data_IF_095559669046
#
_entry.id   IF_095559669046
#
_cell.length_a   1.000
_cell.length_b   1.000
_cell.length_c   1.000
_cell.angle_alpha   90.00
_cell.angle_beta   90.00
_cell.angle_gamma   90.00
#
_symmetry.space_group_name_H-M   'P 1'
#
loop_
_entity.id
_entity.type
_entity.pdbx_description
1 polymer ?
#
# COMPACT_ATOMS: atom_id res chain seq x y z
N UNK A 1 13.74 -14.74 0.66
CA UNK A 1 12.75 -14.38 -0.28
C UNK A 1 10.88 -15.53 0.20
N UNK A 2 11.29 -16.69 0.38
CA UNK A 2 10.61 -17.97 1.07
C UNK A 2 9.75 -17.18 1.99
N UNK A 3 10.33 -17.01 2.94
CA UNK A 3 10.24 -16.50 5.01
C UNK A 3 8.99 -15.69 3.91
N UNK A 4 9.09 -14.63 3.09
CA UNK A 4 8.56 -13.36 3.21
C UNK A 4 7.03 -14.16 2.84
N UNK A 5 7.37 -14.34 1.21
CA UNK A 5 6.42 -15.38 0.39
C UNK A 5 5.21 -16.20 1.59
N UNK A 6 6.04 -16.84 2.25
CA UNK A 6 5.11 -17.78 3.25
C UNK A 6 4.14 -17.13 4.25
N UNK A 7 5.05 -15.70 4.77
CA UNK A 7 3.94 -15.12 5.40
C UNK A 7 2.84 -14.72 5.16
N UNK A 8 2.54 -14.03 3.54
CA UNK A 8 1.06 -14.13 3.16
C UNK A 8 0.13 -14.93 3.12
N UNK A 9 0.73 -16.33 3.23
CA UNK A 9 -0.45 -17.53 2.83
C UNK A 9 -1.21 -17.56 4.11
N UNK A 10 -2.08 -18.07 4.19
CA UNK A 10 -2.95 -18.61 5.04
C UNK A 10 -4.21 -19.46 4.76
N UNK A 11 -5.06 -20.29 5.50
CA UNK A 11 -5.48 -21.53 5.55
C UNK A 11 -6.76 -21.45 4.60
N UNK A 12 -6.50 -20.37 3.57
CA UNK A 12 -7.97 -20.26 2.96
C UNK A 12 -6.86 -20.23 1.11
N UNK A 13 -7.82 -20.41 0.33
CA UNK A 13 -7.07 -20.30 -0.74
C UNK A 13 -7.07 -19.15 -1.70
N UNK A 14 -5.33 -18.91 -1.70
CA UNK A 14 -4.91 -17.53 -2.20
C UNK A 14 -4.35 -17.74 -4.01
N UNK A 15 -4.85 -17.45 -4.91
CA UNK A 15 -4.12 -17.29 -6.18
C UNK A 15 -2.71 -16.71 -5.90
N UNK A 16 -1.88 -17.43 -6.35
CA UNK A 16 -0.15 -16.47 -6.06
C UNK A 16 -0.07 -15.17 -7.12
N UNK A 17 -0.52 -15.53 -8.31
CA UNK A 17 -0.27 -13.98 -8.73
C UNK A 17 -1.18 -13.01 -8.78
N UNK A 18 -2.30 -13.35 -7.49
CA UNK A 18 -3.21 -12.03 -6.94
C UNK A 18 -1.98 -11.24 -5.64
N UNK A 19 -1.43 -12.24 -4.87
CA UNK A 19 -0.89 -11.74 -4.12
C UNK A 19 0.52 -10.93 -4.62
N UNK A 20 1.53 -11.52 -6.01
CA UNK A 20 2.54 -10.99 -6.30
C UNK A 20 1.90 -9.21 -6.92
N UNK A 21 0.18 -9.19 -7.25
CA UNK A 21 0.05 -8.34 -7.51
C UNK A 21 -0.48 -6.97 -6.83
N UNK A 22 -0.59 -7.67 -5.32
CA UNK A 22 -1.00 -6.69 -4.08
C UNK A 22 0.46 -6.01 -3.56
N UNK A 23 1.40 -6.85 -4.01
CA UNK A 23 3.08 -6.64 -3.17
C UNK A 23 3.82 -5.80 -4.45
N UNK A 24 3.05 -5.53 -5.57
CA UNK A 24 3.66 -5.28 -6.68
C UNK A 24 2.60 -4.25 -7.12
N UNK A 25 1.72 -3.36 -6.22
CA UNK A 25 0.60 -2.22 -6.85
C UNK A 25 0.31 -2.45 -7.94
N UNK A 26 -0.84 -3.92 -8.21
CA UNK A 26 -1.68 -3.95 -9.32
C UNK A 26 -3.01 -4.46 -9.03
N UNK A 27 -3.26 -2.93 -8.34
CA UNK A 27 -4.56 -2.67 -8.40
C UNK A 27 -5.55 -2.60 -8.81
N UNK A 28 -5.84 -4.06 -9.59
CA UNK A 28 -6.98 -4.73 -10.20
C UNK A 28 -8.14 -4.89 -9.02
N UNK A 29 -9.54 -4.70 -9.11
CA UNK A 29 -10.35 -4.69 -7.79
C UNK A 29 -10.46 -6.27 -7.46
N UNK A 30 -10.82 -7.45 -8.42
CA UNK A 30 -9.82 -8.70 -8.18
C UNK A 30 -8.69 -8.99 -7.27
N UNK A 31 -7.89 -8.18 -7.20
CA UNK A 31 -6.77 -8.64 -6.58
C UNK A 31 -6.63 -7.72 -5.36
N UNK A 32 -7.46 -6.81 -4.94
CA UNK A 32 -7.49 -5.76 -3.54
C UNK A 32 -8.54 -6.83 -3.21
N UNK A 33 -9.79 -7.82 -3.79
CA UNK A 33 -10.70 -8.63 -3.31
C UNK A 33 -9.83 -9.13 -2.21
N UNK A 34 -9.31 -9.95 -3.19
CA UNK A 34 -8.48 -11.06 -2.25
C UNK A 34 -7.46 -10.46 -1.33
N UNK A 35 -7.23 -9.74 -1.00
CA UNK A 35 -6.13 -9.08 -0.40
C UNK A 35 -7.17 -8.76 0.95
N UNK A 36 -8.44 -8.06 0.51
CA UNK A 36 -9.12 -7.66 1.80
C UNK A 36 -9.72 -8.95 2.44
N UNK A 37 -9.87 -10.28 1.58
CA UNK A 37 -10.82 -11.32 2.45
C UNK A 37 -9.47 -12.31 2.96
N UNK A 38 -8.33 -11.91 2.70
CA UNK A 38 -6.87 -12.23 3.63
C UNK A 38 -6.48 -11.24 5.00
N UNK A 39 -6.95 -9.87 4.95
CA UNK A 39 -6.84 -8.70 5.92
C UNK A 39 -5.54 -8.76 5.23
N UNK A 40 -5.29 -8.46 4.04
CA UNK A 40 -3.69 -8.16 3.73
C UNK A 40 -3.81 -6.85 2.85
N UNK A 41 -5.07 -6.04 3.23
CA UNK A 41 -4.91 -4.59 1.95
C UNK A 41 -4.01 -3.53 2.34
N UNK A 42 -3.11 -3.64 3.80
CA UNK A 42 -2.53 -2.76 4.14
C UNK A 42 -1.14 -3.32 3.55
N UNK A 43 -0.79 -4.28 3.14
CA UNK A 43 0.26 -5.13 2.19
C UNK A 43 0.77 -4.49 0.82
N UNK A 44 -0.12 -3.82 0.22
CA UNK A 44 -0.27 -2.95 -1.13
C UNK A 44 0.89 -1.90 -1.33
N UNK A 45 1.94 -2.46 -2.52
CA UNK A 45 3.16 -1.88 -2.72
C UNK A 45 4.15 -2.11 -1.64
N UNK A 46 3.36 -3.30 -0.84
CA UNK A 46 4.73 -3.64 0.35
C UNK A 46 6.34 -3.78 -0.69
N UNK A 47 6.11 -4.26 -1.80
CA UNK A 47 7.37 -5.06 -2.49
C UNK A 47 7.38 -4.41 -3.67
N UNK A 48 7.95 -3.59 -4.22
CA UNK A 48 7.24 -3.11 -5.53
C UNK A 48 7.92 -4.00 -6.30
N UNK A 49 9.77 -4.00 -6.29
CA UNK A 49 11.02 -3.60 -7.28
C UNK A 49 10.66 -5.20 -6.94
N UNK A 50 9.88 -6.19 -6.54
CA UNK A 50 9.13 -8.11 -6.24
C UNK A 50 9.28 -8.43 -7.84
N UNK A 51 10.37 -8.93 -8.70
CA UNK A 51 10.51 -9.44 -9.81
C UNK A 51 9.05 -10.47 -9.70
N UNK A 52 8.11 -10.76 -11.24
CA UNK A 52 7.25 -11.89 -11.05
C UNK A 52 8.02 -13.44 -11.47
N UNK A 53 8.94 -13.43 -11.93
CA UNK A 53 10.13 -14.71 -12.07
C UNK A 53 10.48 -14.91 -11.18
N UNK A 54 11.00 -14.16 -10.62
CA UNK A 54 11.55 -14.58 -8.90
C UNK A 54 10.46 -14.85 -7.72
N UNK A 55 8.86 -14.33 -7.66
CA UNK A 55 8.12 -14.59 -7.22
C UNK A 55 7.66 -16.21 -7.81
N UNK A 56 7.22 -15.90 -8.58
CA UNK A 56 7.03 -17.51 -9.35
C UNK A 56 7.63 -18.74 -9.35
N UNK A 57 9.24 -19.16 -9.24
CA UNK A 57 10.09 -19.54 -8.12
C UNK A 57 10.37 -19.77 -7.20
N UNK A 58 9.70 -18.36 -6.42
CA UNK A 58 9.89 -19.10 -4.55
C UNK A 58 8.52 -20.24 -4.41
N UNK A 59 7.61 -19.35 -5.29
CA UNK A 59 5.97 -20.24 -5.14
C UNK A 59 6.40 -21.47 -5.18
N UNK A 60 7.27 -21.65 -6.52
CA UNK A 60 7.45 -23.35 -6.70
C UNK A 60 8.32 -24.03 -5.60
N UNK A 61 9.33 -23.40 -5.25
CA UNK A 61 10.04 -23.65 -3.98
C UNK A 61 9.37 -24.25 -2.29
N UNK A 62 8.48 -22.96 -2.30
CA UNK A 62 7.50 -23.52 -1.33
C UNK A 62 6.97 -24.71 -1.18
N UNK A 63 6.10 -25.06 -2.42
CA UNK A 63 5.18 -25.89 -2.66
C UNK A 63 6.00 -27.03 -2.85
N UNK A 64 7.53 -27.28 -3.66
CA UNK A 64 8.39 -28.25 -3.72
C UNK A 64 8.82 -28.74 -2.15
N UNK A 65 8.92 -27.93 -1.26
CA UNK A 65 8.99 -28.00 0.09
C UNK A 65 8.26 -28.65 1.10
N UNK A 66 6.96 -28.66 0.37
CA UNK A 66 5.70 -29.02 0.83
C UNK A 66 5.21 -27.62 2.32
N UNK A 67 5.50 -26.51 2.65
CA UNK A 67 5.12 -25.45 2.95
C UNK A 67 3.88 -24.45 2.56
N UNK A 68 3.34 -25.08 1.45
CA UNK A 68 2.38 -24.35 0.71
C UNK A 68 1.75 -25.81 0.11
N UNK A 69 0.68 -25.69 -0.20
CA UNK A 69 -0.22 -26.34 -1.01
C UNK A 69 -0.51 -25.99 -2.47
N UNK A 70 -0.63 -26.11 -3.75
CA UNK A 70 -1.30 -25.02 -4.90
C UNK A 70 -2.27 -26.01 -5.14
N UNK A 71 -3.69 -25.79 -5.46
CA UNK A 71 -4.90 -26.29 -6.01
C UNK A 71 -5.37 -25.44 -7.07
N UNK A 72 -6.18 -25.81 -7.41
CA UNK A 72 -7.61 -24.84 -8.68
C UNK A 72 -7.88 -23.52 -8.06
N UNK A 73 -8.25 -23.70 -6.75
CA UNK A 73 -8.83 -23.05 -6.13
C UNK A 73 -7.84 -21.22 -5.59
N UNK A 74 -6.54 -21.72 -5.44
CA UNK A 74 -5.39 -21.13 -5.16
C UNK A 74 -4.17 -21.71 -4.06
N UNK A 75 -3.40 -21.49 -3.68
CA UNK A 75 -2.38 -21.84 -2.65
C UNK A 75 -2.56 -21.68 -1.26
N UNK A 76 -2.53 -22.69 -0.31
CA UNK A 76 -2.63 -22.65 0.77
C UNK A 76 -1.52 -22.88 1.71
N UNK A 77 -1.36 -22.26 2.93
CA UNK A 77 -0.18 -22.78 3.84
C UNK A 77 -0.80 -24.32 4.52
N UNK A 78 0.64 -25.16 4.60
CA UNK A 78 0.79 -26.70 4.70
C UNK A 78 0.97 -26.42 7.02
N UNK A 79 0.59 -27.33 7.25
CA UNK A 79 1.42 -27.25 8.59
C UNK A 79 2.64 -27.00 9.15
N UNK A 80 3.21 -27.84 7.81
CA UNK A 80 5.17 -27.68 8.03
C UNK A 80 5.28 -26.01 7.40
N UNK A 81 3.99 -25.16 6.51
CA UNK A 81 4.68 -23.89 6.68
C UNK A 81 4.39 -23.16 7.73
N UNK A 82 3.10 -23.67 8.56
CA UNK A 82 3.08 -22.84 9.66
C UNK A 82 4.42 -22.77 10.93
N UNK A 83 4.99 -23.66 11.06
CA UNK A 83 5.84 -24.56 11.80
C UNK A 83 7.17 -23.80 11.36
N UNK A 84 7.50 -23.62 9.61
CA UNK A 84 8.35 -22.81 9.29
C UNK A 84 8.37 -21.35 9.11
N UNK A 85 6.79 -20.89 9.53
CA UNK A 85 6.55 -19.34 9.52
C UNK A 85 7.40 -18.28 10.78
N UNK A 86 8.33 -17.28 10.34
CA UNK A 86 8.93 -16.82 11.26
C UNK A 86 7.89 -15.60 11.60
N UNK A 87 7.67 -15.66 13.08
CA UNK A 87 6.87 -14.19 13.51
C UNK A 87 7.84 -13.09 13.06
N UNK A 88 7.10 -11.96 13.32
CA UNK A 88 7.36 -10.63 12.54
C UNK A 88 8.25 -10.32 11.95
N UNK A 89 8.33 -11.05 10.57
CA UNK A 89 8.90 -10.87 9.64
C UNK A 89 8.54 -9.84 8.48
N UNK A 90 7.48 -9.24 8.42
CA UNK A 90 6.99 -8.25 7.79
C UNK A 90 6.42 -7.45 8.75
N UNK A 91 6.87 -5.96 8.35
CA UNK A 91 6.74 -4.46 8.91
C UNK A 91 5.68 -4.46 9.83
N UNK A 92 5.81 -3.66 10.26
CA UNK A 92 4.54 -3.99 11.41
C UNK A 92 3.62 -2.15 11.24
N UNK A 93 4.35 -1.25 11.69
CA UNK A 93 3.85 0.23 10.88
C UNK A 93 3.80 0.35 9.60
N UNK A 94 4.01 -0.52 8.31
CA UNK A 94 4.07 -0.03 7.22
C UNK A 94 2.67 0.68 6.57
N UNK A 95 2.36 1.48 6.23
CA UNK A 95 1.10 1.59 5.41
C UNK A 95 1.17 1.61 3.93
N UNK A 96 0.18 1.73 3.18
CA UNK A 96 0.81 2.21 1.73
C UNK A 96 0.57 3.24 1.08
N UNK A 97 -0.40 4.41 2.29
CA UNK A 97 -0.71 5.80 2.41
C UNK A 97 0.88 6.24 2.42
N UNK A 98 2.24 5.67 3.15
CA UNK A 98 2.99 6.33 3.75
C UNK A 98 4.38 6.82 2.66
N UNK A 99 3.90 6.25 1.26
CA UNK A 99 4.77 6.50 0.08
C UNK A 99 5.90 6.18 0.10
N UNK A 100 6.53 5.67 0.77
CA UNK A 100 7.98 5.35 1.48
C UNK A 100 9.00 5.12 -0.30
N UNK A 101 8.57 4.59 -1.47
CA UNK A 101 9.05 4.54 -2.43
C UNK A 101 9.57 5.60 -2.84
N UNK A 102 8.82 6.68 -2.79
CA UNK A 102 9.26 7.86 -3.27
C UNK A 102 10.09 8.77 -2.33
N UNK A 103 9.61 9.13 -1.00
CA UNK A 103 9.99 9.62 0.15
C UNK A 103 11.54 8.77 0.02
N UNK A 104 11.73 7.77 0.45
CA UNK A 104 13.06 7.19 0.82
C UNK A 104 14.59 7.73 -0.03
N UNK A 105 14.04 8.15 -1.29
CA UNK A 105 15.30 8.38 -1.83
C UNK A 105 15.51 10.05 -1.92
N UNK A 106 14.24 11.12 -1.64
CA UNK A 106 14.31 11.92 -1.22
C UNK A 106 15.22 12.39 0.16
N UNK A 107 14.83 11.41 1.15
CA UNK A 107 15.31 11.52 2.60
C UNK A 107 16.78 11.38 2.36
N UNK A 108 17.35 10.62 1.78
CA UNK A 108 18.68 10.17 1.70
C UNK A 108 19.50 10.93 0.74
N UNK A 109 18.90 12.03 -0.46
CA UNK A 109 19.47 12.66 -0.91
C UNK A 109 19.58 14.13 -0.06
N UNK A 110 18.26 14.55 0.58
CA UNK A 110 18.39 15.81 1.41
C UNK A 110 19.12 15.78 2.79
N UNK A 111 19.31 14.53 3.04
CA UNK A 111 20.58 14.25 4.38
C UNK A 111 22.06 14.74 3.67
N UNK A 112 22.11 14.10 2.71
CA UNK A 112 23.27 14.39 1.70
C UNK A 112 23.79 15.88 1.70
N UNK A 113 22.65 16.25 1.21
CA UNK A 113 22.70 17.98 0.67
C UNK A 113 22.16 18.84 2.12
N UNK A 114 22.07 18.62 3.14
CA UNK A 114 22.10 19.56 4.26
C UNK A 114 23.42 19.00 4.88
N UNK A 115 24.26 17.48 4.93
CA UNK A 115 25.73 17.21 5.40
C UNK A 115 26.43 18.38 5.04
N UNK A 116 26.57 18.07 3.16
CA UNK A 116 27.42 18.85 2.72
C UNK A 116 27.34 20.12 2.74
N UNK A 117 26.31 21.23 2.90
CA UNK A 117 25.95 22.51 3.39
C UNK A 117 26.30 23.28 4.37
N UNK A 118 26.42 21.97 5.46
CA UNK A 118 27.07 22.13 6.38
C UNK A 118 28.57 22.71 6.86
N UNK A 119 29.49 21.50 5.68
CA UNK A 119 30.53 22.18 5.65
C UNK A 119 30.81 23.08 3.77
N UNK A 120 29.61 23.49 4.02
CA UNK A 120 30.03 24.41 2.72
C UNK A 120 30.83 23.76 1.35
N UNK A 121 30.27 22.61 1.72
CA UNK A 121 30.82 21.90 0.12
C UNK A 121 29.83 22.18 -1.05
N UNK A 122 29.80 22.62 -1.94
CA UNK A 122 29.25 22.61 -3.17
C UNK A 122 29.68 21.95 -4.48
N UNK A 123 30.20 21.30 -4.56
CA UNK A 123 31.18 20.24 -5.35
C UNK A 123 31.01 18.49 -4.85
N UNK A 124 30.06 18.11 -4.99
CA UNK A 124 29.92 16.34 -4.49
C UNK A 124 28.81 15.99 -5.55
N UNK A 125 28.93 14.89 -5.48
CA UNK A 125 28.53 13.95 -6.28
C UNK A 125 26.83 13.27 -5.39
N UNK A 126 25.62 13.46 -6.41
CA UNK A 126 24.25 13.13 -5.54
C UNK A 126 24.26 11.54 -5.40
N UNK A 127 23.76 10.94 -4.22
CA UNK A 127 23.72 10.20 -3.97
C UNK A 127 22.66 9.02 -4.83
N UNK A 128 21.89 9.72 -5.29
CA UNK A 128 20.86 9.55 -6.01
C UNK A 128 20.83 10.57 -7.11
N UNK A 129 20.95 9.39 -8.51
CA UNK A 129 21.06 9.69 -10.16
C UNK A 129 19.99 10.13 -10.93
N UNK A 130 18.86 9.85 -9.82
CA UNK A 130 17.14 10.11 -10.75
C UNK A 130 17.96 11.77 -11.09
N UNK A 131 16.93 12.20 -11.69
CA UNK A 131 17.19 14.04 -12.52
C UNK A 131 15.87 14.10 -11.63
N UNK A 132 14.42 13.58 -11.69
CA UNK A 132 13.50 14.09 -10.96
C UNK A 132 13.43 14.19 -9.39
N UNK A 133 14.13 13.05 -8.64
CA UNK A 133 14.42 13.37 -7.38
C UNK A 133 15.50 14.29 -7.07
N UNK A 134 16.34 14.76 -7.76
CA UNK A 134 17.38 15.72 -7.57
C UNK A 134 16.61 17.32 -7.65
N UNK A 135 16.01 17.09 -8.38
CA UNK A 135 15.40 18.64 -8.69
C UNK A 135 14.24 19.12 -7.64
N UNK A 136 13.62 17.86 -7.34
CA UNK A 136 12.72 18.10 -6.02
C UNK A 136 13.93 18.72 -5.02
N UNK A 137 14.47 17.47 -4.69
CA UNK A 137 15.82 18.40 -3.79
C UNK A 137 15.97 19.23 -3.28
N UNK A 138 16.42 19.50 -4.47
CA UNK A 138 16.98 20.94 -4.91
C UNK A 138 15.91 22.12 -4.66
N UNK A 139 14.58 22.03 -5.15
CA UNK A 139 13.65 22.93 -4.82
C UNK A 139 13.28 22.81 -3.29
N UNK A 140 13.57 22.07 -2.47
CA UNK A 140 13.08 21.68 -1.25
C UNK A 140 14.08 22.80 -0.72
N UNK A 141 15.02 22.48 -0.81
CA UNK A 141 16.13 22.97 -0.14
C UNK A 141 16.07 24.34 -0.53
N UNK A 142 16.32 25.05 -1.35
CA UNK A 142 15.91 26.50 -1.86
C UNK A 142 14.74 27.21 -1.22
N UNK A 143 14.11 26.42 -0.78
CA UNK A 143 12.88 27.05 -0.31
C UNK A 143 12.78 27.37 1.50
N UNK A 144 13.35 26.34 2.20
CA UNK A 144 13.55 26.05 3.74
C UNK A 144 14.67 26.39 4.21
N UNK A 145 16.11 26.13 3.06
CA UNK A 145 16.97 26.37 3.84
C UNK A 145 17.81 24.88 4.53
N UNK A 146 19.12 25.09 5.07
CA UNK A 146 19.47 23.92 5.93
C UNK A 146 19.20 24.14 7.09
N UNK A 147 18.95 24.92 8.11
CA UNK A 147 18.70 25.16 9.23
C UNK A 147 17.39 24.82 9.93
N UNK A 148 16.64 25.09 9.23
CA UNK A 148 14.72 24.02 9.23
C UNK A 148 15.51 22.23 9.02
N UNK A 149 16.17 22.05 8.13
CA UNK A 149 16.02 20.80 7.49
C UNK A 149 16.97 19.85 8.94
N UNK A 150 17.92 20.53 9.01
CA UNK A 150 18.84 19.97 10.24
C UNK A 150 18.02 19.99 11.56
N UNK A 151 16.97 21.06 11.79
CA UNK A 151 16.62 21.52 12.73
C UNK A 151 15.46 20.00 13.71
N UNK A 152 14.45 19.98 12.17
CA UNK A 152 13.35 18.68 11.96
C UNK A 152 14.12 17.30 12.06
N UNK A 153 15.21 17.38 11.30
CA UNK A 153 15.77 15.65 11.08
C UNK A 153 16.37 15.44 12.22
N UNK A 154 16.87 16.64 13.34
CA UNK A 154 17.50 16.03 14.52
C UNK A 154 16.06 15.80 15.43
N UNK A 155 15.18 16.68 15.69
CA UNK A 155 14.00 16.56 16.62
C UNK A 155 13.57 15.18 15.72
N UNK A 156 13.51 14.45 14.88
CA UNK A 156 12.65 13.50 14.37
C UNK A 156 13.45 12.10 14.97
N UNK A 157 14.84 12.23 14.76
CA UNK A 157 15.52 11.36 15.46
C UNK A 157 15.94 10.85 16.41
N UNK A 158 15.49 12.12 17.48
CA UNK A 158 15.64 12.09 18.78
C UNK A 158 14.29 11.67 19.51
N UNK A 159 13.20 11.05 18.55
CA UNK A 159 12.05 10.58 19.12
C UNK A 159 11.98 9.13 18.43
N UNK A 160 12.55 8.66 17.72
CA UNK A 160 12.82 7.43 17.25
C UNK A 160 13.47 6.55 18.42
N UNK A 161 13.11 5.33 18.32
CA UNK A 161 13.93 4.47 18.96
C UNK A 161 15.51 4.30 18.77
N UNK A 162 16.42 4.12 19.43
CA UNK A 162 17.68 4.36 19.40
C UNK A 162 18.20 3.50 18.07
N UNK A 163 17.88 1.97 18.33
CA UNK A 163 18.06 1.31 17.58
C UNK A 163 17.69 1.17 15.91
N UNK A 164 16.57 1.87 15.40
CA UNK A 164 15.75 2.57 14.26
C UNK A 164 16.45 3.34 14.01
N UNK A 165 16.34 4.59 14.74
CA UNK A 165 17.99 5.70 14.52
C UNK A 165 18.93 5.43 13.97
N UNK A 166 19.37 4.81 14.81
CA UNK A 166 21.07 4.11 14.42
C UNK A 166 21.16 3.03 13.03
N UNK A 167 20.22 2.17 12.92
CA UNK A 167 19.79 1.68 11.61
C UNK A 167 19.51 2.68 10.14
N UNK A 168 18.40 3.67 10.47
CA UNK A 168 18.15 4.94 9.37
C UNK A 168 19.45 5.92 9.14
N UNK A 169 20.42 5.90 10.03
CA UNK A 169 21.18 6.75 9.45
C UNK A 169 22.64 6.37 9.08
N UNK A 170 22.61 4.76 9.50
CA UNK A 170 23.86 3.74 9.42
C UNK A 170 23.75 4.00 7.60
N UNK A 171 22.88 4.32 6.97
CA UNK A 171 22.56 4.32 5.26
C UNK A 171 22.71 5.08 4.89
N UNK A 172 22.67 6.42 5.44
CA UNK A 172 23.09 8.16 5.43
C UNK A 172 24.48 8.22 4.71
N UNK A 173 24.53 9.21 3.58
CA UNK A 173 25.50 9.47 3.02
C UNK A 173 25.59 10.82 3.04
N UNK A 174 26.85 11.22 3.58
CA UNK A 174 27.49 12.89 3.92
C UNK A 174 28.45 13.03 3.43
N UNK A 175 29.05 14.32 4.21
CA UNK A 175 30.54 15.33 3.80
C UNK A 175 30.94 14.04 4.68
N UNK A 176 32.32 13.94 4.06
CA UNK A 176 33.18 12.80 4.04
C UNK A 176 32.48 11.07 5.02
N UNK A 177 31.37 10.74 5.23
CA UNK A 177 30.54 10.27 5.40
C UNK A 177 30.05 9.01 4.43
N UNK A 178 30.19 7.57 4.09
CA UNK A 178 29.74 6.92 2.72
C UNK A 178 28.83 6.05 3.72
N UNK A 179 28.43 6.24 4.89
CA UNK A 179 27.14 5.25 5.60
C UNK A 179 28.10 3.83 5.67
N UNK A 180 27.66 2.96 6.56
CA UNK A 180 28.17 1.78 7.69
C UNK A 180 27.58 0.50 6.78
N UNK A 181 26.35 0.60 6.48
CA UNK A 181 25.15 -0.55 6.23
C UNK A 181 25.12 -0.42 4.62
N UNK A 182 24.36 -1.97 4.47
CA UNK A 182 24.31 -2.12 2.65
C UNK A 182 22.96 -3.16 3.40
N UNK A 183 21.90 -2.93 2.60
CA UNK A 183 20.71 -3.92 3.20
C UNK A 183 20.77 -5.09 1.52
N UNK A 184 21.54 -5.99 2.14
CA UNK A 184 21.87 -7.00 1.26
C UNK A 184 20.99 -8.46 1.33
N UNK A 185 19.92 -9.03 2.48
CA UNK A 185 18.65 -9.54 2.67
C UNK A 185 16.89 -8.84 2.29
N UNK A 186 16.45 -9.61 2.15
CA UNK A 186 15.46 -10.05 2.47
C UNK A 186 14.41 -8.72 3.71
N UNK A 187 15.20 -10.03 4.56
CA UNK A 187 15.34 -9.21 6.46
C UNK A 187 15.58 -8.06 6.26
N UNK A 188 16.35 -7.26 5.92
CA UNK A 188 17.23 -6.51 6.28
C UNK A 188 16.30 -4.89 5.59
N UNK A 189 15.85 -5.85 4.38
CA UNK A 189 14.86 -4.91 3.17
C UNK A 189 13.61 -4.48 4.24
N UNK A 190 13.12 -5.70 4.89
CA UNK A 190 11.70 -5.32 5.82
C UNK A 190 11.68 -4.62 6.75
N UNK A 191 13.01 -5.04 7.79
CA UNK A 191 13.41 -3.84 8.99
C UNK A 191 13.40 -2.61 8.34
N UNK A 192 14.06 -2.26 7.30
CA UNK A 192 14.46 -1.07 6.83
C UNK A 192 12.89 -0.22 6.56
N UNK A 193 12.00 -1.17 5.66
CA UNK A 193 10.71 -0.76 5.26
C UNK A 193 10.06 -0.08 6.64
N UNK A 194 10.14 -1.03 8.05
CA UNK A 194 9.74 -0.69 8.91
C UNK A 194 9.85 0.50 9.62
N UNK A 195 11.44 0.84 9.48
CA UNK A 195 12.23 1.71 10.44
C UNK A 195 11.91 3.26 9.65
N UNK A 196 11.83 3.08 8.30
CA UNK A 196 11.58 3.87 7.91
C UNK A 196 9.92 4.56 7.79
N UNK A 197 9.10 3.59 7.98
CA UNK A 197 7.19 3.46 8.32
C UNK A 197 7.13 4.10 9.53
N UNK A 198 8.11 4.14 11.22
CA UNK A 198 8.24 4.92 11.90
C UNK A 198 8.52 6.13 12.01
N UNK A 199 9.44 6.42 10.81
CA UNK A 199 9.65 7.52 10.89
C UNK A 199 8.65 8.70 10.23
N UNK A 200 8.36 8.12 8.96
CA UNK A 200 7.13 8.48 8.23
C UNK A 200 5.79 8.68 9.26
N UNK A 201 5.28 7.68 10.02
CA UNK A 201 4.77 7.40 11.05
C UNK A 201 4.93 9.43 12.01
N UNK A 202 6.25 9.19 12.30
CA UNK A 202 6.22 10.72 13.34
C UNK A 202 6.19 12.06 12.58
N UNK A 203 6.71 11.85 11.68
CA UNK A 203 6.61 13.26 10.37
C UNK A 203 5.10 13.34 10.33
N UNK A 204 4.10 12.36 9.64
CA UNK A 204 2.95 12.72 9.74
C UNK A 204 2.06 13.09 11.03
N UNK A 205 2.44 13.15 12.41
CA UNK A 205 1.83 13.14 13.58
C UNK A 205 2.64 14.79 13.66
N UNK A 206 3.45 15.31 13.04
CA UNK A 206 3.89 16.71 13.35
C UNK A 206 4.11 17.79 12.29
N UNK A 207 2.71 17.99 11.72
CA UNK A 207 2.40 18.97 10.43
C UNK A 207 3.43 20.22 10.80
N UNK A 208 3.62 20.62 11.45
CA UNK A 208 4.55 21.61 12.04
C UNK A 208 6.21 21.71 11.42
N UNK A 209 6.77 20.38 11.11
CA UNK A 209 7.93 20.16 10.54
C UNK A 209 7.83 20.26 9.27
N UNK A 210 7.61 21.55 8.59
CA UNK A 210 7.45 22.07 6.94
C UNK A 210 9.08 21.63 6.21
N UNK A 211 9.42 21.24 6.58
CA UNK A 211 10.76 20.49 5.72
C UNK A 211 10.89 19.41 5.81
N UNK A 212 10.23 18.31 7.03
CA UNK A 212 9.95 17.32 6.60
C UNK A 212 8.98 17.38 6.36
N UNK A 213 7.71 17.60 6.00
CA UNK A 213 6.82 17.44 5.79
C UNK A 213 6.59 17.81 4.26
N UNK A 214 7.34 18.21 3.35
CA UNK A 214 7.69 19.34 1.89
C UNK A 214 8.63 17.74 1.75
N UNK A 215 9.33 17.24 2.10
CA UNK A 215 10.81 16.21 1.62
C UNK A 215 9.68 14.85 1.65
N UNK A 216 8.73 14.47 2.41
CA UNK A 216 7.78 13.39 2.08
C UNK A 216 7.08 13.61 1.44
N UNK A 217 6.55 14.75 1.15
CA UNK A 217 5.02 14.57 0.22
C UNK A 217 3.73 14.28 0.60
N UNK A 218 3.94 14.02 1.77
CA UNK A 218 1.88 13.82 2.67
C UNK A 218 1.68 12.24 2.24
N UNK A 219 0.28 12.08 2.39
CA UNK A 219 0.14 10.83 2.55
C UNK A 219 -0.19 10.52 1.11
N UNK A 220 0.13 9.34 0.58
CA UNK A 220 -0.39 9.25 -1.02
C UNK A 220 -1.98 8.47 -1.10
N UNK A 221 -2.85 8.86 -1.98
CA UNK A 221 -4.10 9.06 -2.16
C UNK A 221 -3.84 7.05 -2.54
N UNK A 222 -4.78 6.52 -1.77
CA UNK A 222 -5.00 5.45 -2.03
C UNK A 222 -5.95 5.01 -3.58
N UNK A 223 -6.34 5.74 -3.59
CA UNK A 223 -7.66 5.73 -4.77
C UNK A 223 -7.16 7.29 -5.68
N UNK A 224 -7.51 6.99 -7.02
CA UNK A 224 -7.03 7.89 -8.23
C UNK A 224 -7.89 9.09 -7.88
N UNK A 225 -7.98 10.67 -8.45
CA UNK A 225 -8.76 11.65 -8.71
C UNK A 225 -9.65 11.68 -9.29
N UNK A 226 -9.42 10.84 -10.38
CA UNK A 226 -10.89 10.73 -11.10
C UNK A 226 -11.49 9.37 -10.14
N UNK A 227 -11.12 8.24 -9.18
CA UNK A 227 -12.22 7.65 -8.47
C UNK A 227 -12.85 8.22 -7.42
N UNK A 228 -12.06 9.05 -6.46
CA UNK A 228 -12.19 10.44 -5.91
C UNK A 228 -13.73 11.42 -6.41
N UNK A 229 -13.45 11.23 -7.37
CA UNK A 229 -14.52 12.23 -8.18
C UNK A 229 -16.12 11.58 -8.57
N UNK A 230 -15.56 10.38 -9.40
CA UNK A 230 -16.94 9.12 -9.01
C UNK A 230 -17.66 9.34 -7.94
N UNK A 231 -17.21 8.87 -7.12
CA UNK A 231 -17.36 8.96 -5.43
C UNK A 231 -18.44 10.02 -5.39
N UNK A 232 -17.54 11.16 -5.37
CA UNK A 232 -17.82 12.55 -4.92
C UNK A 232 -19.38 12.64 -5.74
N UNK A 233 -19.56 12.70 -7.01
CA UNK A 233 -20.74 12.48 -7.68
C UNK A 233 -22.08 11.35 -7.22
N UNK A 234 -21.14 10.31 -6.67
CA UNK A 234 -22.45 9.20 -6.36
C UNK A 234 -23.25 9.59 -4.50
N UNK A 235 -22.31 9.97 -4.02
CA UNK A 235 -22.91 11.36 -3.01
C UNK A 235 -23.45 12.40 -2.84
N UNK A 236 -23.36 12.54 -4.21
CA UNK A 236 -24.13 13.78 -4.93
C UNK A 236 -26.05 13.48 -4.90
N UNK A 237 -25.88 12.32 -5.43
CA UNK A 237 -27.28 11.85 -5.91
C UNK A 237 -27.08 11.50 -7.26
N UNK A 238 -25.75 11.61 -7.74
CA UNK A 238 -25.94 11.33 -9.37
C UNK A 238 -25.84 10.00 -9.93
N UNK A 239 -26.72 9.49 -10.41
CA UNK A 239 -26.55 7.86 -11.19
C UNK A 239 -25.12 7.87 -11.86
N UNK A 240 -24.95 6.57 -11.90
CA UNK A 240 -23.87 6.18 -12.85
C UNK A 240 -23.26 6.82 -14.16
N UNK A 241 -24.88 6.47 -15.10
CA UNK A 241 -24.91 6.71 -16.35
C UNK A 241 -24.43 8.57 -16.34
N UNK A 242 -24.94 8.93 -15.38
CA UNK A 242 -24.63 10.86 -15.38
C UNK A 242 -23.61 10.93 -14.68
N UNK A 243 -22.84 10.45 -14.02
CA UNK A 243 -20.95 10.70 -13.60
C UNK A 243 -19.89 9.78 -14.65
N UNK A 244 -20.63 9.57 -15.09
CA UNK A 244 -20.21 8.70 -16.92
C UNK A 244 -20.15 9.81 -17.67
N UNK A 245 -21.03 10.28 -17.67
CA UNK A 245 -21.37 11.63 -18.97
C UNK A 245 -20.71 12.74 -18.57
N UNK A 246 -20.45 13.41 -17.35
CA UNK A 246 -20.16 14.61 -16.69
C UNK A 246 -18.63 14.23 -16.50
N UNK A 247 -18.30 13.14 -16.21
CA UNK A 247 -16.47 12.47 -16.56
C UNK A 247 -16.15 12.50 -17.52
N UNK A 248 -16.60 12.10 -19.04
CA UNK A 248 -16.20 11.61 -20.03
C UNK A 248 -16.00 10.19 -19.61
N UNK A 249 -16.04 9.38 -19.40
CA UNK A 249 -15.99 7.96 -18.92
C UNK A 249 -16.41 7.08 -19.19
N UNK A 250 -16.52 5.97 -19.35
CA UNK A 250 -17.13 4.71 -19.51
C UNK A 250 -18.39 4.24 -18.12
N UNK A 251 -19.46 3.80 -17.99
CA UNK A 251 -20.18 3.51 -17.01
C UNK A 251 -19.19 2.54 -16.34
N UNK A 252 -18.63 1.69 -17.35
CA UNK A 252 -18.16 0.29 -15.99
C UNK A 252 -16.39 0.91 -15.66
N UNK A 253 -16.43 1.78 -16.01
CA UNK A 253 -15.11 2.64 -14.99
C UNK A 253 -15.24 3.32 -13.72
N UNK A 254 -16.15 4.38 -14.09
CA UNK A 254 -17.28 4.67 -12.91
C UNK A 254 -17.74 3.53 -11.68
N UNK A 255 -18.30 1.98 -12.14
CA UNK A 255 -18.56 1.39 -11.24
C UNK A 255 -17.23 0.37 -10.45
N UNK A 256 -16.49 0.36 -11.17
CA UNK A 256 -14.64 0.25 -11.10
C UNK A 256 -14.25 1.25 -9.87
N UNK A 257 -14.38 3.24 -10.55
CA UNK A 257 -13.91 3.66 -9.42
C UNK A 257 -14.51 3.41 -7.93
N UNK A 258 -16.51 3.27 -7.94
CA UNK A 258 -17.18 3.08 -6.72
C UNK A 258 -16.02 1.49 -5.90
N UNK A 259 -15.87 0.49 -6.32
CA UNK A 259 -15.66 -0.44 -6.00
C UNK A 259 -14.17 -0.33 -5.47
N UNK A 260 -13.51 0.16 -6.05
CA UNK A 260 -12.27 0.67 -5.41
C UNK A 260 -12.15 1.69 -4.40
N UNK A 261 -12.99 2.43 -3.97
CA UNK A 261 -13.34 3.37 -2.75
C UNK A 261 -14.11 2.59 -1.49
N UNK A 262 -15.00 1.96 -2.47
CA UNK A 262 -15.68 0.79 -1.51
C UNK A 262 -14.37 -0.30 -0.53
N UNK A 263 -13.85 -0.92 -1.55
CA UNK A 263 -11.89 -1.19 -0.91
C UNK A 263 -11.27 -0.71 0.02
N UNK A 264 -10.91 0.45 -0.61
CA UNK A 264 -10.61 1.55 0.94
C UNK A 264 -11.29 2.32 1.91
N UNK A 265 -12.24 1.78 2.21
CA UNK A 265 -13.40 2.20 3.54
C UNK A 265 -14.10 3.20 2.93
N UNK A 266 -14.36 3.93 1.97
CA UNK A 266 -15.01 4.99 1.95
C UNK A 266 -16.66 4.57 2.22
N UNK A 267 -17.45 5.06 2.45
CA UNK A 267 -18.89 5.20 2.78
C UNK A 267 -19.56 4.85 1.23
N UNK A 268 -20.20 4.03 1.36
CA UNK A 268 -20.91 3.81 -0.24
C UNK A 268 -22.95 4.14 0.33
N UNK A 269 -23.47 5.17 -0.31
CA UNK A 269 -24.85 5.15 -0.32
C UNK A 269 -25.73 3.74 -0.90
N UNK A 270 -25.74 2.45 -0.60
CA UNK A 270 -26.01 1.67 -0.64
C UNK A 270 -27.50 1.62 -1.46
N UNK A 271 -28.21 2.52 -0.97
CA UNK A 271 -29.28 2.93 -1.52
C UNK A 271 -29.72 3.32 -2.68
N UNK A 272 -28.30 3.58 -2.83
CA UNK A 272 -28.87 4.53 -4.07
C UNK A 272 -28.48 3.05 -5.49
N UNK A 273 -27.63 2.40 -4.93
CA UNK A 273 -27.48 1.53 -5.89
C UNK A 273 -27.73 0.23 -5.73
N UNK A 274 -28.59 -0.48 -4.49
CA UNK A 274 -29.66 -1.53 -4.21
C UNK A 274 -30.78 -0.97 -4.23
N UNK A 275 -31.69 -1.50 -4.26
CA UNK A 275 -33.53 -1.64 -3.77
C UNK A 275 -33.08 -2.68 -2.62
N UNK A 276 -34.47 -2.73 -2.10
CA UNK A 276 -34.58 -3.34 -0.74
C UNK A 276 -34.65 -4.57 -0.91
N UNK A 277 -35.24 -4.91 -1.98
CA UNK A 277 -35.67 -6.26 -2.89
C UNK A 277 -34.26 -7.16 -3.28
N UNK A 278 -33.02 -6.26 -3.78
CA UNK A 278 -31.57 -7.05 -4.00
C UNK A 278 -31.04 -7.21 -2.57
N UNK A 279 -31.39 -5.87 -1.51
CA UNK A 279 -31.04 -6.38 -0.42
C UNK A 279 -31.06 -7.39 0.11
N UNK A 280 -32.36 -7.77 0.43
CA UNK A 280 -33.34 -9.13 1.06
C UNK A 280 -32.36 -10.13 0.44
N UNK A 281 -32.16 -10.35 -0.71
CA UNK A 281 -31.93 -11.49 -1.52
C UNK A 281 -30.38 -11.11 -1.40
N UNK A 282 -29.73 -10.73 -1.47
CA UNK A 282 -28.00 -10.73 -1.31
C UNK A 282 -27.98 -11.17 0.13
N UNK A 283 -28.37 -10.74 1.54
CA UNK A 283 -27.67 -10.92 2.98
C UNK A 283 -28.13 -12.14 3.07
N UNK A 284 -28.78 -13.22 2.68
CA UNK A 284 -28.41 -14.72 3.29
C UNK A 284 -27.42 -15.63 2.03
N UNK A 285 -26.92 -14.52 0.95
CA UNK A 285 -25.91 -15.04 0.30
C UNK A 285 -24.40 -14.29 1.05
N UNK A 286 -24.14 -14.26 2.12
CA UNK A 286 -22.92 -13.76 2.36
C UNK A 286 -21.98 -14.72 2.69
N UNK A 287 -20.53 -14.89 2.35
CA UNK A 287 -19.71 -15.78 2.20
C UNK A 287 -19.86 -16.32 0.83
N UNK A 288 -20.57 -16.54 0.13
CA UNK A 288 -20.56 -17.13 -0.97
C UNK A 288 -19.98 -16.37 -2.05
N UNK A 289 -18.84 -17.51 -3.08
CA UNK A 289 -18.32 -16.86 -4.00
C UNK A 289 -19.24 -15.74 -5.19
N UNK A 290 -19.09 -15.29 -6.41
CA UNK A 290 -19.30 -14.68 -6.45
C UNK A 290 -20.68 -15.09 -7.57
N UNK A 291 -20.16 -16.40 -7.92
CA UNK A 291 -20.52 -17.08 -9.62
C UNK A 291 -21.95 -17.33 -8.97
N UNK A 292 -22.09 -18.30 -7.52
CA UNK A 292 -23.54 -18.50 -6.98
C UNK A 292 -24.12 -17.27 -6.76
N UNK A 293 -23.61 -16.41 -6.54
CA UNK A 293 -24.76 -14.88 -6.06
C UNK A 293 -25.06 -14.10 -7.06
N UNK A 294 -24.55 -14.32 -8.73
CA UNK A 294 -24.88 -14.29 -9.88
C UNK A 294 -26.03 -15.09 -10.47
N UNK A 295 -25.87 -16.55 -10.41
CA UNK A 295 -26.93 -17.26 -10.65
C UNK A 295 -27.96 -17.06 -9.51
N UNK A 296 -27.92 -17.12 -8.21
CA UNK A 296 -29.06 -16.92 -7.33
C UNK A 296 -29.89 -15.43 -7.65
N UNK A 297 -29.44 -14.06 -8.16
CA UNK A 297 -30.67 -13.15 -7.98
C UNK A 297 -30.26 -12.59 -9.58
N UNK A 298 -29.42 -12.66 -10.42
CA UNK A 298 -29.30 -12.16 -12.19
C UNK A 298 -28.66 -10.73 -11.56
N UNK A 299 -28.14 -10.39 -10.49
CA UNK A 299 -27.15 -9.35 -10.86
C UNK A 299 -26.26 -9.43 -11.50
N UNK A 300 -25.38 -7.83 -11.79
CA UNK A 300 -23.81 -8.01 -12.52
C UNK A 300 -23.14 -7.81 -11.54
N UNK A 301 -22.05 -8.40 -12.23
CA UNK A 301 -20.69 -8.46 -11.48
C UNK A 301 -20.51 -7.53 -10.63
N UNK A 302 -20.84 -5.98 -11.59
CA UNK A 302 -20.24 -4.80 -10.50
C UNK A 302 -21.36 -4.59 -8.96
N UNK A 303 -22.56 -5.69 -9.28
CA UNK A 303 -23.50 -5.04 -8.04
C UNK A 303 -22.70 -6.31 -6.55
N UNK A 304 -22.68 -7.45 -7.45
CA UNK A 304 -22.23 -8.74 -6.70
C UNK A 304 -20.99 -8.12 -6.14
N UNK A 305 -19.73 -7.74 -6.21
CA UNK A 305 -18.48 -7.55 -6.21
C UNK A 305 -18.64 -6.89 -4.96
N UNK A 306 -19.45 -5.28 -5.48
CA UNK A 306 -19.83 -3.94 -4.24
C UNK A 306 -20.25 -4.77 -2.89
N UNK A 307 -21.23 -5.83 -2.83
CA UNK A 307 -21.65 -6.37 -1.75
C UNK A 307 -20.83 -7.17 -1.27
N UNK A 308 -20.01 -7.96 -1.99
CA UNK A 308 -18.91 -9.13 -1.44
C UNK A 308 -18.08 -7.82 -0.56
N UNK A 309 -17.26 -7.03 -0.97
CA UNK A 309 -16.87 -5.83 -0.34
C UNK A 309 -16.83 -4.99 1.33
N UNK A 310 -18.17 -5.12 0.89
CA UNK A 310 -19.29 -4.51 1.74
C UNK A 310 -19.11 -5.36 2.74
N UNK A 311 -19.84 -6.72 2.80
CA UNK A 311 -20.03 -7.65 3.60
C UNK A 311 -18.58 -8.13 4.27
N UNK A 312 -17.61 -8.42 3.20
CA UNK A 312 -16.30 -8.45 4.41
C UNK A 312 -15.92 -7.32 5.13
N UNK A 313 -15.95 -6.02 4.98
CA UNK A 313 -15.95 -5.14 5.72
C UNK A 313 -16.88 -4.93 6.75
N UNK A 314 -18.07 -5.74 6.78
CA UNK A 314 -18.92 -5.72 7.89
C UNK A 314 -19.43 -4.45 7.58
N UNK A 315 -19.71 -3.94 6.74
CA UNK A 315 -20.35 -2.42 6.17
C UNK A 315 -21.90 -2.57 5.63
N UNK A 316 -21.64 -4.17 4.79
CA UNK A 316 -23.42 -4.22 4.51
C UNK A 316 -24.35 -4.42 5.76
N UNK A 317 -25.48 -2.82 5.44
CA UNK A 317 -26.50 -3.14 6.79
C UNK A 317 -27.53 -3.16 5.85
N UNK A 318 -28.72 -3.52 6.31
CA UNK A 318 -30.18 -3.72 6.10
C UNK A 318 -30.35 -2.22 6.98
N UNK A 319 -30.72 -1.48 5.78
CA UNK A 319 -31.99 -0.22 6.20
C UNK A 319 -33.47 -0.80 6.43
N UNK A 320 -33.56 -0.78 7.63
CA UNK A 320 -35.36 -1.56 8.15
C UNK A 320 -35.84 0.06 8.21
N UNK A 321 -36.55 -0.04 6.68
CA UNK A 321 -37.35 1.39 6.26
C UNK A 321 -38.57 1.50 7.62
#
# INVERSE_FOLDING_TARGET
>A
MDDLVLNFFDDLPWRPLSLWGLLTNKKTISNLYAALQHHQLSRLQLYPTLSRENFQATIQQLEHSGLIEVADAGAIRTSAGKKRQQAHFLPSHYQPWMNLFQFEPRLYLGVQVLSEASYANRKYQPVIGDYATQQQVKQWYRRLGSQSGITELTAVFSMLEPAVANRLASLFIGHDFAGTAVLQTVPDQMTHIDDLSQLVALIDQHPEWQALQQLWGGRLPLISLSAARSLAGLNQGLSIPQIAHNSRLRPSTVMEHIQLAALFGANIPVEQLYTAAEQATLTPLQGHNHQTIIESTGLDFFHVRLFQILAVQQRWVLHDN
#
